data_IF_298408720545
#
_entry.id   IF_298408720545
#
_cell.length_a   1.000
_cell.length_b   1.000
_cell.length_c   1.000
_cell.angle_alpha   90.00
_cell.angle_beta   90.00
_cell.angle_gamma   90.00
#
_symmetry.space_group_name_H-M   'P 1'
#
loop_
_entity.id
_entity.type
_entity.pdbx_description
1 polymer ?
#
# COMPACT_ATOMS: atom_id res chain seq x y z
N UNK A 1 -4.99 1.07 -20.04
CA UNK A 1 -4.21 0.05 -19.82
C UNK A 1 -2.91 -0.10 -17.95
N UNK A 2 -3.02 -1.15 -17.16
CA UNK A 2 -2.22 -1.29 -16.17
C UNK A 2 -1.30 -2.69 -16.07
N UNK A 3 -0.49 -3.09 -14.92
CA UNK A 3 -0.17 -4.27 -14.52
C UNK A 3 -1.65 -5.13 -14.36
N UNK A 4 -1.34 -6.41 -14.90
CA UNK A 4 -2.31 -7.26 -14.88
C UNK A 4 -2.91 -7.49 -13.57
N UNK A 5 -2.04 -7.45 -12.52
CA UNK A 5 -2.45 -7.57 -10.84
C UNK A 5 -2.96 -6.21 -10.02
N UNK A 6 -3.21 -5.36 -11.07
CA UNK A 6 -3.91 -3.79 -10.97
C UNK A 6 -5.23 -4.06 -11.31
N UNK A 7 -5.84 -5.09 -12.17
CA UNK A 7 -6.95 -4.76 -13.15
C UNK A 7 -8.08 -5.08 -12.40
N UNK A 8 -7.91 -5.95 -11.51
CA UNK A 8 -9.51 -6.09 -10.74
C UNK A 8 -9.78 -5.17 -9.46
N UNK A 9 -8.95 -4.34 -8.77
CA UNK A 9 -8.96 -3.34 -8.25
C UNK A 9 -9.35 -2.41 -8.73
N UNK A 10 -8.60 -1.64 -10.05
CA UNK A 10 -8.97 -0.34 -10.42
C UNK A 10 -10.24 -0.84 -11.39
N UNK A 11 -11.18 -1.72 -11.86
CA UNK A 11 -12.12 -2.22 -12.80
C UNK A 11 -13.52 -1.70 -11.17
N UNK A 12 -12.81 -2.73 -10.53
CA UNK A 12 -13.92 -2.32 -9.07
C UNK A 12 -14.32 -1.14 -8.71
N UNK A 13 -12.84 -0.04 -8.62
CA UNK A 13 -12.59 0.95 -7.81
C UNK A 13 -13.23 2.08 -9.16
N UNK A 14 -13.21 2.07 -10.37
CA UNK A 14 -13.72 2.64 -11.30
C UNK A 14 -14.62 2.06 -12.73
N UNK A 15 -16.01 1.93 -11.74
CA UNK A 15 -17.04 1.48 -12.57
C UNK A 15 -17.09 1.77 -14.00
N UNK A 16 -16.87 2.44 -14.16
CA UNK A 16 -17.27 3.76 -16.01
C UNK A 16 -16.04 3.42 -16.79
N UNK A 17 -14.73 2.71 -16.33
CA UNK A 17 -14.15 2.96 -16.97
C UNK A 17 -13.44 1.15 -17.49
N UNK A 18 -13.62 0.62 -18.39
CA UNK A 18 -12.79 -0.65 -19.05
C UNK A 18 -11.31 -0.46 -18.72
N UNK A 19 -10.91 -1.35 -17.83
CA UNK A 19 -9.59 -1.78 -17.34
C UNK A 19 -8.83 -3.17 -17.95
N UNK A 20 -7.84 -2.89 -18.65
CA UNK A 20 -7.49 -4.46 -19.07
C UNK A 20 -6.00 -4.26 -18.63
N UNK A 21 -5.18 -5.85 -18.72
CA UNK A 21 -4.03 -5.92 -18.83
C UNK A 21 -3.16 -4.98 -19.38
N UNK A 22 -1.86 -4.70 -19.49
CA UNK A 22 -0.78 -3.86 -20.42
C UNK A 22 -0.48 -5.20 -21.39
N UNK A 23 -0.65 -4.32 -22.39
CA UNK A 23 -0.35 -5.11 -24.40
C UNK A 23 -1.86 -5.84 -24.72
N UNK A 24 -3.25 -5.59 -23.97
CA UNK A 24 -4.14 -6.64 -24.70
C UNK A 24 -5.10 -5.46 -25.75
N UNK A 25 -4.13 -4.15 -25.71
CA UNK A 25 -5.04 -3.67 -26.52
C UNK A 25 -4.33 -3.04 -27.62
N UNK A 26 -5.27 -3.02 -29.01
CA UNK A 26 -4.37 -2.75 -29.98
C UNK A 26 -4.52 -0.93 -30.59
N UNK A 27 -3.38 -0.35 -31.18
CA UNK A 27 -3.87 1.31 -31.26
C UNK A 27 -5.05 1.26 -32.58
N UNK A 28 -5.11 0.38 -33.28
CA UNK A 28 -6.13 0.41 -34.35
C UNK A 28 -7.70 0.87 -33.31
N UNK A 29 -7.74 0.28 -32.07
CA UNK A 29 -8.60 0.22 -31.18
C UNK A 29 -9.42 1.58 -30.66
N UNK A 30 -8.59 2.76 -30.42
CA UNK A 30 -8.22 4.01 -30.44
C UNK A 30 -8.37 4.99 -30.88
N UNK A 31 -9.00 6.22 -31.07
CA UNK A 31 -8.71 7.73 -31.77
C UNK A 31 -7.63 7.76 -30.45
N UNK A 32 -7.17 7.61 -29.56
CA UNK A 32 -6.22 8.90 -28.76
C UNK A 32 -5.83 7.75 -27.80
N UNK A 33 -4.33 7.88 -27.22
CA UNK A 33 -3.77 7.38 -26.36
C UNK A 33 -2.93 8.54 -25.48
N UNK A 34 -2.46 8.33 -24.33
CA UNK A 34 -2.13 8.96 -22.95
C UNK A 34 -1.80 8.37 -21.75
N UNK A 35 -0.50 8.62 -21.63
CA UNK A 35 0.00 7.80 -20.18
C UNK A 35 -0.78 8.61 -19.20
N UNK A 36 -1.22 7.62 -18.04
CA UNK A 36 -1.79 7.96 -17.21
C UNK A 36 -1.45 9.62 -16.40
N UNK A 37 0.26 9.54 -15.83
CA UNK A 37 0.72 10.53 -15.68
C UNK A 37 0.45 11.80 -16.09
N UNK A 38 0.21 11.83 -17.46
CA UNK A 38 0.72 12.79 -18.61
C UNK A 38 -1.37 13.36 -18.44
N UNK A 39 -2.58 12.76 -17.87
CA UNK A 39 -3.34 12.99 -17.89
C UNK A 39 -3.65 14.42 -16.73
N UNK A 40 -2.85 14.48 -15.70
CA UNK A 40 -2.82 16.27 -14.85
C UNK A 40 -2.52 16.94 -15.61
N UNK A 41 -1.51 17.16 -16.82
CA UNK A 41 -1.41 17.90 -17.61
C UNK A 41 -2.73 18.48 -18.29
N UNK A 42 -3.62 17.50 -18.83
CA UNK A 42 -4.72 17.89 -19.63
C UNK A 42 -5.93 18.01 -18.94
N UNK A 43 -5.67 17.91 -17.95
CA UNK A 43 -7.27 17.72 -16.66
C UNK A 43 -7.34 19.26 -15.99
N UNK A 44 -6.18 20.15 -16.35
CA UNK A 44 -6.31 21.70 -16.03
C UNK A 44 -6.49 21.89 -14.68
N UNK A 45 -6.02 20.70 -13.90
CA UNK A 45 -5.91 20.67 -12.19
C UNK A 45 -4.51 21.40 -11.85
N UNK A 46 -4.45 22.13 -11.08
CA UNK A 46 -3.17 23.18 -10.71
C UNK A 46 -3.17 23.16 -9.48
N UNK A 47 -3.92 22.88 -8.48
CA UNK A 47 -3.74 22.53 -7.31
C UNK A 47 -4.37 21.99 -5.82
N UNK A 48 -3.29 20.88 -5.53
CA UNK A 48 -3.93 19.95 -4.57
C UNK A 48 -5.40 19.59 -4.18
N UNK A 49 -5.62 20.90 -3.91
CA UNK A 49 -7.52 21.30 -3.38
C UNK A 49 -8.34 21.17 -4.22
N UNK A 50 -8.12 20.59 -5.79
CA UNK A 50 -8.89 20.53 -7.07
C UNK A 50 -8.84 19.10 -7.42
N UNK A 51 -8.28 18.37 -6.26
CA UNK A 51 -8.68 16.50 -6.68
C UNK A 51 -9.77 16.32 -5.64
N UNK A 52 -10.40 15.50 -5.91
CA UNK A 52 -11.29 15.11 -4.36
C UNK A 52 -10.53 14.18 -3.49
N UNK A 53 -10.89 15.06 -2.29
CA UNK A 53 -10.28 14.03 -1.31
C UNK A 53 -11.46 13.02 -0.77
N UNK A 54 -10.70 11.77 -0.81
CA UNK A 54 -11.57 10.63 -0.46
C UNK A 54 -10.64 9.11 -0.57
N UNK A 55 -11.33 8.21 -0.49
CA UNK A 55 -10.57 6.76 -1.31
C UNK A 55 -11.25 6.28 -2.57
N UNK A 56 -10.07 6.22 -3.27
CA UNK A 56 -9.89 6.02 -4.87
C UNK A 56 -9.99 4.66 -4.94
N UNK A 57 -9.07 4.08 -4.09
CA UNK A 57 -9.50 2.55 -4.52
C UNK A 57 -10.67 1.80 -3.29
N UNK A 58 -11.12 0.56 -4.05
CA UNK A 58 -11.94 -0.09 -3.20
C UNK A 58 -12.12 -1.52 -3.23
N UNK A 59 -11.14 -2.13 -2.24
CA UNK A 59 -10.66 -3.49 -1.57
C UNK A 59 -12.13 -4.10 -2.09
N UNK A 60 -11.49 -5.79 -2.04
CA UNK A 60 -12.69 -6.40 -2.33
C UNK A 60 -13.48 -6.23 -0.63
N UNK A 61 -14.34 -6.78 -0.64
CA UNK A 61 -15.41 -5.98 0.47
C UNK A 61 -15.46 -7.63 1.22
N UNK A 62 -15.17 -8.63 0.52
CA UNK A 62 -15.23 -10.04 1.78
C UNK A 62 -13.78 -10.33 2.34
N UNK A 63 -12.77 -9.90 1.37
CA UNK A 63 -11.20 -9.92 2.18
C UNK A 63 -11.04 -8.73 2.74
N UNK A 64 -11.16 -7.79 2.43
CA UNK A 64 -11.37 -6.60 3.60
C UNK A 64 -12.05 -6.57 5.00
N UNK A 65 -13.32 -7.71 4.90
CA UNK A 65 -14.06 -7.81 6.13
C UNK A 65 -12.98 -9.00 7.23
N UNK A 66 -12.39 -10.00 6.58
CA UNK A 66 -11.74 -10.98 7.27
C UNK A 66 -10.44 -10.34 7.24
N UNK A 67 -9.53 -9.72 6.55
CA UNK A 67 -8.43 -9.09 6.90
C UNK A 67 -8.57 -8.23 8.47
N UNK A 68 -9.27 -7.37 8.23
CA UNK A 68 -9.59 -6.19 9.06
C UNK A 68 -10.12 -7.15 10.66
N UNK A 69 -10.99 -8.60 10.42
CA UNK A 69 -10.88 -9.28 11.83
C UNK A 69 -10.04 -9.80 12.08
N UNK A 70 -8.76 -10.30 11.65
CA UNK A 70 -7.35 -10.43 12.12
C UNK A 70 -6.85 -9.20 12.66
N UNK A 71 -6.68 -7.85 12.06
CA UNK A 71 -6.37 -6.68 12.49
C UNK A 71 -6.88 -6.64 13.73
N UNK A 72 -8.01 -6.23 13.68
CA UNK A 72 -8.85 -6.32 15.25
C UNK A 72 -8.39 -7.25 16.30
N UNK A 73 -8.50 -8.69 16.14
CA UNK A 73 -7.91 -9.44 16.93
C UNK A 73 -6.74 -9.28 17.55
N UNK A 74 -5.44 -8.96 16.39
CA UNK A 74 -4.20 -8.51 17.08
C UNK A 74 -3.78 -7.25 17.30
N UNK A 75 -5.15 -6.24 17.34
CA UNK A 75 -4.65 -4.91 17.82
C UNK A 75 -5.15 -4.94 19.46
N UNK A 76 -6.24 -5.69 19.49
CA UNK A 76 -6.78 -6.00 20.93
C UNK A 76 -7.27 -4.42 21.85
N UNK A 77 -7.68 -3.60 20.57
CA UNK A 77 -8.71 -2.57 20.72
C UNK A 77 -6.76 -1.30 20.56
N UNK A 78 -5.71 -1.40 20.24
CA UNK A 78 -4.78 -0.55 20.10
C UNK A 78 -5.18 0.09 18.89
N UNK A 79 -4.79 1.65 18.60
CA UNK A 79 -4.68 1.96 17.00
C UNK A 79 -3.45 1.10 16.23
N UNK A 80 -3.68 1.06 15.26
CA UNK A 80 -3.23 -0.07 13.75
C UNK A 80 -2.66 1.35 13.24
N UNK A 81 -0.93 1.07 13.10
CA UNK A 81 -0.16 1.74 12.21
C UNK A 81 0.58 1.00 11.25
N UNK A 82 0.53 1.23 10.40
CA UNK A 82 1.19 0.73 8.62
C UNK A 82 2.28 1.08 8.74
N UNK A 83 3.32 0.43 8.38
CA UNK A 83 4.88 0.88 8.44
C UNK A 83 5.72 -0.36 7.08
N UNK A 84 6.22 1.10 5.84
CA UNK A 84 7.22 0.40 5.42
C UNK A 84 8.26 1.36 5.20
N UNK A 85 9.17 0.76 5.19
CA UNK A 85 10.82 1.80 5.77
C UNK A 85 11.90 1.51 4.36
N UNK A 86 11.97 0.80 3.74
CA UNK A 86 12.71 0.69 2.07
C UNK A 86 12.15 0.60 1.02
N UNK A 87 13.04 0.87 -0.21
CA UNK A 87 12.83 0.93 -1.20
C UNK A 87 13.44 0.24 -1.62
N UNK A 88 13.20 -0.96 -3.14
CA UNK A 88 14.01 -1.73 -3.70
C UNK A 88 14.51 -1.06 -4.90
N UNK A 89 14.39 0.00 -5.13
CA UNK A 89 15.06 0.75 -6.57
C UNK A 89 16.20 0.69 -6.26
N UNK A 90 17.39 -0.19 -7.62
CA UNK A 90 18.55 -0.61 -6.98
C UNK A 90 19.45 1.02 -7.29
N UNK A 91 18.78 2.31 -8.19
CA UNK A 91 19.68 3.50 -7.64
C UNK A 91 19.27 4.19 -6.96
N UNK A 92 17.96 4.47 -6.76
CA UNK A 92 17.49 5.37 -5.81
C UNK A 92 16.95 4.99 -4.14
N UNK A 93 17.08 3.70 -4.46
CA UNK A 93 16.11 2.59 -3.23
C UNK A 93 17.39 3.39 -1.75
N UNK A 94 18.32 3.40 -1.76
CA UNK A 94 19.17 3.90 -0.38
C UNK A 94 19.40 5.43 0.16
N UNK A 95 18.24 6.17 -0.80
CA UNK A 95 18.40 7.64 -0.36
C UNK A 95 16.56 7.72 -0.01
N UNK A 96 16.11 6.67 -0.59
CA UNK A 96 14.63 6.55 0.19
C UNK A 96 14.07 5.65 1.07
N UNK A 97 15.48 5.29 1.70
CA UNK A 97 14.84 4.16 2.99
C UNK A 97 15.60 4.57 4.02
N UNK A 98 15.25 4.29 4.86
CA UNK A 98 15.45 4.74 6.76
C UNK A 98 15.68 2.92 7.45
N UNK A 99 16.68 2.36 7.39
CA UNK A 99 16.65 1.16 9.07
C UNK A 99 15.79 1.45 9.86
N UNK A 100 14.74 0.02 10.17
CA UNK A 100 14.38 0.12 10.74
C UNK A 100 14.48 0.01 12.09
N UNK A 101 15.71 -0.05 12.27
CA UNK A 101 16.58 0.15 13.54
C UNK A 101 16.38 1.42 13.67
N UNK A 102 16.52 2.45 12.89
CA UNK A 102 16.34 3.50 13.12
C UNK A 102 14.75 4.57 13.64
N UNK A 103 13.81 3.80 13.92
CA UNK A 103 12.83 4.04 13.43
C UNK A 103 11.87 4.01 15.37
N UNK A 104 13.43 3.67 15.97
CA UNK A 104 13.28 3.48 17.71
C UNK A 104 12.26 4.32 18.58
N UNK A 105 12.20 5.79 17.78
CA UNK A 105 11.68 6.55 18.68
C UNK A 105 10.03 6.82 18.33
N UNK A 106 9.75 6.22 16.90
CA UNK A 106 7.85 5.59 16.88
C UNK A 106 7.88 4.29 17.72
N UNK A 107 8.78 3.00 16.96
CA UNK A 107 8.82 1.77 17.66
C UNK A 107 8.34 1.51 19.04
N UNK A 108 8.88 2.44 19.98
CA UNK A 108 8.83 2.12 21.52
C UNK A 108 7.11 2.84 21.63
N UNK A 109 6.07 3.16 20.80
CA UNK A 109 4.90 3.62 21.14
C UNK A 109 4.19 1.96 21.45
N UNK A 110 4.08 1.75 22.85
CA UNK A 110 3.37 0.50 23.15
C UNK A 110 1.91 0.73 23.19
N UNK A 111 1.35 1.84 23.02
CA UNK A 111 -0.05 1.92 23.21
C UNK A 111 -0.73 1.58 21.23
N UNK A 112 0.05 1.57 20.82
CA UNK A 112 -0.15 0.89 19.02
C UNK A 112 0.32 -0.12 18.86
N UNK A 113 -0.02 -0.92 17.88
CA UNK A 113 0.22 -2.12 16.91
C UNK A 113 0.85 -1.55 15.51
N UNK A 114 1.73 -1.96 15.55
CA UNK A 114 2.78 -2.19 14.20
C UNK A 114 2.28 -3.01 13.05
N UNK A 115 1.99 -2.56 12.09
CA UNK A 115 1.10 -3.67 10.86
C UNK A 115 2.54 -3.16 10.08
N UNK A 116 3.23 -4.53 9.35
CA UNK A 116 4.04 -4.73 8.19
C UNK A 116 3.73 -4.73 6.88
N UNK A 117 3.72 -3.27 6.14
CA UNK A 117 3.18 -3.27 4.90
C UNK A 117 4.62 -3.26 3.94
N UNK A 118 6.20 -3.72 4.38
CA UNK A 118 7.20 -3.74 3.31
C UNK A 118 6.83 -4.86 2.94
N UNK A 119 7.42 -4.80 1.42
CA UNK A 119 7.20 -5.69 0.42
C UNK A 119 9.15 -6.25 1.01
N UNK A 120 9.21 -7.72 0.61
CA UNK A 120 10.34 -8.54 0.42
C UNK A 120 10.66 -9.37 1.63
N UNK A 121 11.93 -9.48 2.47
CA UNK A 121 12.30 -10.40 2.87
C UNK A 121 12.51 -9.31 4.09
N UNK A 122 11.73 -9.85 5.08
CA UNK A 122 11.51 -8.52 6.43
C UNK A 122 11.86 -9.50 8.23
N UNK A 123 11.58 -10.80 8.16
CA UNK A 123 11.66 -10.77 9.48
C UNK A 123 12.86 -11.22 10.36
N UNK A 124 14.17 -10.94 9.81
CA UNK A 124 15.57 -10.50 10.44
C UNK A 124 15.07 -8.61 11.17
N UNK A 125 14.83 -8.45 10.41
CA UNK A 125 14.50 -6.96 10.40
C UNK A 125 14.14 -6.45 11.38
N UNK A 126 12.49 -6.73 10.95
CA UNK A 126 11.43 -6.61 12.17
C UNK A 126 11.96 -7.79 13.69
N UNK A 127 12.36 -8.50 14.10
CA UNK A 127 13.31 -9.57 14.73
C UNK A 127 13.73 -8.66 15.47
N UNK A 128 14.85 -8.21 14.98
CA UNK A 128 15.80 -6.95 15.50
C UNK A 128 15.20 -5.90 15.97
N UNK A 129 14.43 -4.97 15.38
CA UNK A 129 13.43 -3.89 15.55
C UNK A 129 12.67 -4.41 16.76
N UNK A 130 12.41 -5.33 17.52
CA UNK A 130 11.33 -5.89 18.05
C UNK A 130 12.09 -6.10 19.32
N UNK A 131 13.08 -6.97 19.25
CA UNK A 131 14.38 -7.03 20.47
C UNK A 131 14.61 -5.45 20.92
N UNK A 132 15.07 -4.84 19.59
CA UNK A 132 15.67 -3.38 20.25
C UNK A 132 14.65 -2.44 21.15
N UNK A 133 13.33 -2.51 20.75
CA UNK A 133 12.22 -1.53 21.54
C UNK A 133 11.39 -2.11 21.40
N UNK A 134 10.74 -3.13 22.36
CA UNK A 134 10.07 -3.96 22.91
C UNK A 134 9.03 -3.88 21.77
N UNK A 135 8.80 -3.40 20.60
CA UNK A 135 7.46 -2.84 19.97
C UNK A 135 6.86 -4.52 19.23
N UNK A 136 5.98 -4.92 19.29
CA UNK A 136 5.58 -5.47 18.31
C UNK A 136 4.98 -5.07 17.00
N UNK A 137 5.69 -5.96 15.78
CA UNK A 137 5.40 -6.02 15.06
C UNK A 137 4.20 -6.58 14.16
N UNK A 138 3.17 -6.82 13.53
CA UNK A 138 2.49 -7.57 12.99
C UNK A 138 2.31 -7.79 11.71
N UNK A 139 2.42 -9.10 11.35
CA UNK A 139 2.78 -9.39 9.37
C UNK A 139 1.38 -10.17 9.76
N UNK A 140 0.57 -10.21 8.58
CA UNK A 140 -0.18 -10.65 8.04
C UNK A 140 0.04 -11.80 6.92
N UNK A 141 -0.10 -12.72 7.77
CA UNK A 141 0.71 -14.39 7.12
C UNK A 141 -0.28 -14.87 5.51
N UNK A 142 -1.27 -14.26 5.30
CA UNK A 142 -2.28 -14.17 4.50
C UNK A 142 -1.61 -13.03 2.97
N UNK A 143 -0.96 -12.19 3.34
CA UNK A 143 -1.10 -11.33 2.61
C UNK A 143 0.24 -11.47 2.09
N UNK A 144 0.42 -11.54 0.40
CA UNK A 144 2.05 -10.89 -0.22
C UNK A 144 1.50 -9.48 -0.27
N UNK A 145 2.72 -9.23 0.16
CA UNK A 145 2.66 -7.71 -0.18
C UNK A 145 3.60 -7.08 -0.85
N UNK A 146 4.13 -7.91 -1.99
CA UNK A 146 4.55 -7.86 -3.01
C UNK A 146 3.37 -7.86 -4.76
N UNK A 147 3.31 -9.13 -4.64
CA UNK A 147 2.37 -9.62 -5.69
C UNK A 147 0.72 -9.41 -5.48
N UNK A 148 0.24 -9.20 -4.22
CA UNK A 148 -1.27 -9.48 -4.04
C UNK A 148 -1.54 -8.02 -3.89
N UNK A 149 -1.98 -7.13 -4.57
CA UNK A 149 -1.90 -5.86 -4.56
C UNK A 149 -3.78 -5.40 -3.91
N UNK A 150 -4.68 -6.95 -3.93
CA UNK A 150 -5.93 -6.95 -3.58
C UNK A 150 -5.80 -7.11 -1.95
N UNK A 151 -4.86 -7.83 -1.59
CA UNK A 151 -4.75 -8.06 -0.01
C UNK A 151 -3.56 -6.85 0.26
N UNK A 152 -2.78 -5.95 -0.03
CA UNK A 152 -2.38 -4.93 0.17
C UNK A 152 -2.87 -4.22 0.35
N UNK A 153 -3.84 -3.41 -0.15
CA UNK A 153 -5.40 -2.64 -0.48
C UNK A 153 -6.18 -3.07 0.52
N UNK A 154 -6.98 -4.12 0.89
CA UNK A 154 -7.78 -4.53 2.04
C UNK A 154 -7.23 -4.40 3.59
N UNK A 155 -5.61 -4.52 3.40
CA UNK A 155 -5.15 -4.66 4.78
C UNK A 155 -4.82 -3.03 5.06
N UNK A 156 -4.43 -2.02 4.29
CA UNK A 156 -3.97 -0.60 4.30
C UNK A 156 -5.74 -0.17 4.80
N UNK A 157 -6.73 -0.60 3.92
CA UNK A 157 -8.04 0.15 4.45
C UNK A 157 -8.74 -0.01 5.87
N UNK A 158 -7.94 -1.16 6.50
CA UNK A 158 -7.95 -2.08 8.04
C UNK A 158 -7.27 -0.77 8.92
N UNK A 159 -6.58 0.01 8.57
CA UNK A 159 -5.76 0.83 9.66
C UNK A 159 -5.85 2.21 9.69
N UNK A 160 -5.54 2.58 10.75
CA UNK A 160 -6.10 3.99 11.46
C UNK A 160 -4.73 4.64 10.71
N UNK A 161 -3.48 4.71 10.35
CA UNK A 161 -2.64 5.34 9.84
C UNK A 161 -1.28 4.73 9.36
N UNK A 162 -0.57 5.41 8.02
CA UNK A 162 0.58 4.55 7.42
C UNK A 162 1.65 5.18 7.46
N UNK A 163 2.64 5.01 7.74
CA UNK A 163 3.58 5.76 8.06
C UNK A 163 5.16 5.28 6.93
N UNK A 164 5.23 5.44 5.72
CA UNK A 164 6.40 5.17 4.88
C UNK A 164 7.21 5.97 4.64
N UNK A 165 8.40 5.57 4.37
CA UNK A 165 9.59 6.23 3.17
C UNK A 165 9.28 6.33 2.20
N UNK A 166 9.58 6.91 1.04
CA UNK A 166 9.31 7.11 -0.60
C UNK A 166 9.54 5.99 -1.17
N UNK A 167 8.65 4.97 -1.20
CA UNK A 167 8.94 3.67 -1.87
C UNK A 167 8.62 4.23 -3.89
#
# INVERSE_FOLDING_TARGET
ECDERLVSLFARSNPGTEIVAAGRTQKSEFDFQIAAASLTLQSRIRHPGQYPLGRFLSPDAERAADISARLQDAAQGRPLIGIAWRSALKKAGPWKSMPLEDWGPILQRQDALFVNLQYGETDAEIADANRATGAEIYTDPEVDRFNDFEGLTALIDGLDLVVTTSN
#
